data_IF_580354659684
#
_entry.id   IF_580354659684
#
_cell.length_a   1.000
_cell.length_b   1.000
_cell.length_c   1.000
_cell.angle_alpha   90.00
_cell.angle_beta   90.00
_cell.angle_gamma   90.00
#
_symmetry.space_group_name_H-M   'P 1'
#
loop_
_entity.id
_entity.type
_entity.pdbx_description
1 polymer ?
#
# COMPACT_ATOMS: atom_id res chain seq x y z
N UNK A 1 -0.13 17.36 -8.23
CA UNK A 1 1.42 16.51 -7.55
C UNK A 1 0.65 15.19 -7.67
N UNK A 2 2.14 13.97 -7.82
CA UNK A 2 1.54 12.60 -7.68
C UNK A 2 1.62 12.14 -6.99
N UNK A 3 0.79 11.01 -6.51
CA UNK A 3 0.99 9.90 -5.25
C UNK A 3 1.85 9.26 -5.51
N UNK A 4 2.42 8.76 -4.77
CA UNK A 4 3.72 8.14 -4.39
C UNK A 4 3.06 6.89 -3.84
N UNK A 5 3.69 5.90 -4.48
CA UNK A 5 3.86 4.37 -3.77
C UNK A 5 5.33 4.18 -3.32
N UNK A 6 5.39 4.31 -2.21
CA UNK A 6 7.20 3.68 -1.42
C UNK A 6 6.92 2.38 -0.89
N UNK A 7 7.66 1.16 -1.56
CA UNK A 7 7.75 -0.12 -1.19
C UNK A 7 9.22 -0.05 -0.53
N UNK A 8 9.44 -0.45 0.43
CA UNK A 8 10.20 -0.41 1.52
C UNK A 8 11.18 -1.90 1.12
N UNK A 9 12.20 -1.97 0.56
CA UNK A 9 12.66 -2.58 0.03
C UNK A 9 13.23 -4.16 0.56
N UNK A 10 13.33 -4.00 2.09
CA UNK A 10 13.92 -5.15 3.46
C UNK A 10 12.07 -6.15 3.49
N UNK A 11 11.59 -5.84 2.97
CA UNK A 11 9.88 -5.96 3.68
C UNK A 11 9.77 -6.99 2.38
N UNK A 12 9.92 -6.52 0.96
CA UNK A 12 9.40 -6.97 -0.40
C UNK A 12 10.28 -8.61 -0.30
N UNK A 13 10.87 -8.41 -0.08
CA UNK A 13 12.18 -9.59 -0.19
C UNK A 13 11.77 -11.29 0.34
N UNK A 14 10.70 -10.59 1.11
CA UNK A 14 10.05 -12.24 1.77
C UNK A 14 9.23 -12.49 0.90
N UNK A 15 8.37 -12.27 0.31
CA UNK A 15 7.62 -12.44 -0.85
C UNK A 15 8.27 -13.56 -2.25
N UNK A 16 8.07 -14.23 -2.72
CA UNK A 16 7.82 -14.37 -4.39
C UNK A 16 7.92 -13.19 -5.16
N UNK A 17 8.62 -13.57 -6.33
CA UNK A 17 8.92 -12.02 -7.10
C UNK A 17 7.37 -11.69 -7.82
N UNK A 18 6.51 -13.18 -8.47
CA UNK A 18 5.40 -13.02 -9.24
C UNK A 18 4.25 -12.21 -7.95
N UNK A 19 4.43 -12.68 -6.40
CA UNK A 19 3.39 -11.88 -5.98
C UNK A 19 3.67 -10.52 -5.44
N UNK A 20 5.34 -10.07 -5.42
CA UNK A 20 5.93 -8.78 -5.51
C UNK A 20 5.07 -7.70 -6.33
N UNK A 21 5.21 -8.51 -7.54
CA UNK A 21 4.71 -7.62 -8.78
C UNK A 21 3.54 -7.19 -8.96
N UNK A 22 2.62 -8.59 -8.74
CA UNK A 22 1.24 -8.68 -8.40
C UNK A 22 0.65 -7.42 -7.75
N UNK A 23 1.20 -7.29 -6.35
CA UNK A 23 0.89 -6.54 -5.36
C UNK A 23 1.56 -5.22 -5.89
N UNK A 24 2.72 -4.49 -6.48
CA UNK A 24 2.72 -3.72 -6.47
C UNK A 24 1.67 -3.25 -7.72
N UNK A 25 1.10 -4.06 -8.64
CA UNK A 25 0.50 -3.77 -9.45
C UNK A 25 -1.13 -2.98 -8.94
N UNK A 26 -1.31 -3.99 -7.80
CA UNK A 26 -2.58 -3.43 -6.99
C UNK A 26 -1.91 -1.89 -6.10
N UNK A 27 -1.57 -1.80 -5.82
CA UNK A 27 -0.77 -0.62 -5.29
C UNK A 27 -0.68 0.57 -5.92
N UNK A 28 -0.60 0.28 -7.70
CA UNK A 28 -0.08 1.56 -8.29
C UNK A 28 -1.98 1.69 -8.38
N UNK A 29 -3.08 0.61 -8.92
CA UNK A 29 -4.35 0.73 -9.30
C UNK A 29 -4.74 1.74 -7.94
N UNK A 30 -4.40 0.77 -6.53
CA UNK A 30 -4.75 2.26 -5.37
C UNK A 30 -4.51 3.30 -5.54
N UNK A 31 -3.36 4.05 -5.67
CA UNK A 31 -2.66 5.16 -5.63
C UNK A 31 -3.27 6.05 -6.82
N UNK A 32 -4.00 5.27 -8.06
CA UNK A 32 -4.49 5.97 -9.21
C UNK A 32 -5.78 6.52 -7.98
N UNK A 33 -6.46 5.39 -7.60
CA UNK A 33 -7.92 5.65 -7.24
C UNK A 33 -8.34 6.45 -5.77
N UNK A 34 -7.14 6.68 -5.89
CA UNK A 34 -6.76 7.78 -4.62
C UNK A 34 -6.92 9.49 -5.18
N UNK A 35 -6.83 9.39 -6.39
CA UNK A 35 -6.28 10.87 -7.35
C UNK A 35 -7.60 11.31 -7.10
N UNK A 36 -7.33 12.80 -7.11
CA UNK A 36 -9.01 13.85 -7.09
C UNK A 36 -10.02 13.57 -5.52
N UNK A 37 -9.07 12.78 -4.28
CA UNK A 37 -9.33 12.78 -3.30
C UNK A 37 -9.14 14.28 -2.55
N UNK A 38 -10.13 15.38 -2.41
CA UNK A 38 -9.34 16.49 -1.64
C UNK A 38 -8.44 16.05 -0.33
N UNK A 39 -7.43 16.71 -0.01
CA UNK A 39 -6.58 16.59 1.02
C UNK A 39 -7.00 17.10 2.32
N UNK A 40 -8.16 18.09 2.48
CA UNK A 40 -8.75 17.89 3.85
C UNK A 40 -10.17 17.12 3.73
N UNK A 41 -10.48 15.86 3.14
CA UNK A 41 -11.68 15.22 3.54
C UNK A 41 -11.44 14.22 4.30
N UNK A 42 -12.55 13.76 5.04
CA UNK A 42 -12.54 13.14 6.33
C UNK A 42 -12.06 11.61 5.88
N UNK A 43 -12.23 11.33 4.40
CA UNK A 43 -11.06 10.13 4.02
C UNK A 43 -9.93 10.08 4.55
N UNK A 44 -9.00 11.15 4.42
CA UNK A 44 -7.77 11.05 4.82
C UNK A 44 -7.80 11.12 6.07
N UNK A 45 -8.32 11.85 7.07
CA UNK A 45 -8.62 11.73 8.59
C UNK A 45 -8.71 10.34 8.61
N UNK A 46 -9.47 9.48 8.66
CA UNK A 46 -9.80 7.67 9.12
C UNK A 46 -8.48 7.15 8.19
N UNK A 47 -7.88 7.34 7.01
CA UNK A 47 -6.95 6.58 7.00
C UNK A 47 -5.47 6.58 7.52
N UNK A 48 -5.39 7.82 7.65
CA UNK A 48 -4.15 8.28 8.17
C UNK A 48 -3.59 7.81 9.74
N UNK A 49 -4.25 7.26 10.65
CA UNK A 49 -4.84 6.62 11.95
C UNK A 49 -4.72 4.89 11.14
N UNK A 50 -4.82 4.69 10.65
CA UNK A 50 -5.21 2.78 10.40
C UNK A 50 -4.07 2.18 9.35
N UNK A 51 -3.17 1.01 10.05
CA UNK A 51 -2.84 0.53 9.49
C UNK A 51 -3.34 -0.74 8.82
N UNK A 52 -3.64 -0.67 7.03
CA UNK A 52 -4.29 -0.95 6.05
C UNK A 52 -3.64 -2.33 5.45
N UNK A 53 -4.40 -3.36 5.12
CA UNK A 53 -3.36 -4.98 4.58
C UNK A 53 -4.20 -5.00 3.07
N UNK A 54 -3.66 -5.36 2.33
CA UNK A 54 -3.54 -6.12 0.81
C UNK A 54 -3.12 -7.38 0.92
N UNK A 55 -4.07 -8.30 0.43
CA UNK A 55 -3.60 -9.69 0.50
C UNK A 55 -3.22 -10.00 -1.15
N UNK A 56 -2.41 -11.10 -1.23
CA UNK A 56 -2.02 -11.21 -2.53
C UNK A 56 -1.39 -12.69 -2.57
N UNK A 57 -2.34 -13.57 -3.15
CA UNK A 57 -1.50 -14.87 -3.34
C UNK A 57 -1.18 -15.44 -1.55
N UNK A 58 -2.14 -15.38 -0.93
CA UNK A 58 -1.62 -15.96 0.61
C UNK A 58 -0.32 -14.95 0.83
N UNK A 59 -0.20 -13.85 0.92
CA UNK A 59 0.51 -12.99 1.40
C UNK A 59 0.01 -11.52 1.63
N UNK A 60 -0.06 -10.90 2.90
CA UNK A 60 -0.47 -10.50 3.44
C UNK A 60 0.56 -8.88 3.15
N UNK A 61 0.29 -7.44 2.66
CA UNK A 61 1.09 -6.49 2.94
C UNK A 61 0.63 -5.41 3.53
N UNK A 62 1.18 -4.91 4.67
CA UNK A 62 0.23 -4.34 5.76
C UNK A 62 1.31 -2.71 5.33
N UNK A 63 0.58 -1.89 5.20
CA UNK A 63 0.85 -0.33 4.49
C UNK A 63 -0.02 0.72 5.29
N UNK A 64 0.63 2.11 5.12
CA UNK A 64 -0.02 3.21 5.59
C UNK A 64 -0.20 4.19 4.51
N UNK A 65 -0.92 4.89 4.63
CA UNK A 65 -1.24 6.35 3.74
C UNK A 65 -1.35 7.30 4.41
N UNK A 66 -0.21 8.15 4.20
CA UNK A 66 0.22 9.24 4.90
C UNK A 66 0.36 10.46 3.87
N UNK A 67 -0.34 11.96 3.73
CA UNK A 67 -0.01 12.85 2.82
C UNK A 67 -0.26 12.28 1.30
N UNK A 68 -0.88 11.37 0.99
CA UNK A 68 -0.89 11.09 -0.35
C UNK A 68 -0.18 10.24 -0.59
N UNK A 69 0.52 9.75 0.22
CA UNK A 69 2.12 8.76 -0.20
C UNK A 69 1.36 7.07 0.69
N UNK A 70 1.65 6.42 -0.37
CA UNK A 70 1.01 4.69 0.37
C UNK A 70 2.72 4.28 0.39
N UNK A 71 2.67 3.69 1.91
CA UNK A 71 3.99 3.02 2.04
C UNK A 71 3.78 1.69 2.51
N UNK A 72 4.52 0.74 2.30
CA UNK A 72 4.25 -0.67 2.45
C UNK A 72 5.12 -0.89 3.92
N UNK A 73 4.72 -1.17 5.23
CA UNK A 73 5.54 -1.26 6.28
C UNK A 73 6.01 -2.89 6.68
N UNK A 74 5.09 -3.71 6.13
CA UNK A 74 5.72 -4.94 6.35
C UNK A 74 4.77 -6.01 5.30
N UNK A 75 5.47 -7.25 5.10
CA UNK A 75 5.37 -8.33 4.28
C UNK A 75 4.87 -9.46 5.58
N UNK A 76 3.77 -10.21 5.27
CA UNK A 76 3.88 -11.24 5.88
C UNK A 76 3.30 -12.83 4.84
N UNK A 77 3.63 -14.23 5.26
CA UNK A 77 3.31 -15.02 4.46
C UNK A 77 1.84 -15.40 5.30
N UNK A 78 0.26 -15.78 5.06
CA UNK A 78 -0.40 -16.18 5.42
C UNK A 78 0.18 -17.51 5.94
N UNK A 79 0.08 -18.07 7.04
CA UNK A 79 1.11 -19.59 7.59
C UNK A 79 -0.43 -20.30 7.24
#
# INVERSE_FOLDING_TARGET
>A
MGHRVIMVEPALRAAPRAVRDEARERFEEIAEGLQGIPADSAFWASVRVSRLCLVVRGWSFFYTLEDETLRVIEVRAEQ
#
